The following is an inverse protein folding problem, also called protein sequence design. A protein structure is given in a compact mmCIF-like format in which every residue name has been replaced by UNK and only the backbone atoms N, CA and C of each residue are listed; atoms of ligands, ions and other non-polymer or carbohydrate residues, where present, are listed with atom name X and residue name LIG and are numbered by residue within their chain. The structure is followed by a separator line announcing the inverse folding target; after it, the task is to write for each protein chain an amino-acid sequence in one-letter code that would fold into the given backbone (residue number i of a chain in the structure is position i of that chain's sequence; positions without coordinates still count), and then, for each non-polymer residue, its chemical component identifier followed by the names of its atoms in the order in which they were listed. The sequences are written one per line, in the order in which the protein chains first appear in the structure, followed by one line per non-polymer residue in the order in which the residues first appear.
data_IF_765924866850
#
_entry.id   IF_765924866850
#
_cell.length_a   1.000
_cell.length_b   1.000
_cell.length_c   1.000
_cell.angle_alpha   90.00
_cell.angle_beta   90.00
_cell.angle_gamma   90.00
#
_symmetry.space_group_name_H-M   'P 1'
#
loop_
_entity.id
_entity.type
_entity.pdbx_description
1 polymer ?
#
# COMPACT_ATOMS: atom_id res chain seq x y z
N UNK A 1 9.41 15.00 -2.45
CA UNK A 1 8.20 13.99 -3.02
C UNK A 1 6.98 15.21 -2.51
N UNK A 2 6.59 15.75 -4.35
CA UNK A 2 5.32 16.39 -4.12
C UNK A 2 4.20 15.29 -3.82
N UNK A 3 3.26 15.76 -3.16
CA UNK A 3 2.41 14.83 -2.48
C UNK A 3 2.39 14.26 -1.25
N UNK A 4 3.42 14.29 -0.29
CA UNK A 4 3.62 14.01 0.87
C UNK A 4 3.46 15.23 2.33
N UNK A 5 2.83 15.17 2.87
CA UNK A 5 2.64 16.22 4.08
C UNK A 5 3.74 16.00 5.11
N UNK A 6 3.75 14.58 5.59
CA UNK A 6 4.71 14.27 6.77
C UNK A 6 5.21 12.99 6.41
N UNK A 7 6.39 12.69 7.09
CA UNK A 7 6.92 11.38 7.23
C UNK A 7 7.31 11.35 8.55
N UNK A 8 7.30 10.22 9.00
CA UNK A 8 7.94 9.93 10.09
C UNK A 8 9.59 8.79 10.05
N UNK A 9 10.25 8.97 10.47
CA UNK A 9 11.61 7.84 9.57
C UNK A 9 12.34 7.38 11.11
N UNK A 10 12.42 6.03 11.11
CA UNK A 10 12.82 5.03 12.45
C UNK A 10 14.18 4.89 11.69
N UNK A 11 15.53 5.47 11.57
CA UNK A 11 16.94 4.81 10.99
C UNK A 11 17.26 3.68 11.91
N UNK A 12 16.61 3.43 12.85
CA UNK A 12 17.39 2.30 13.85
C UNK A 12 16.43 0.97 12.90
N UNK A 13 15.34 0.96 12.99
CA UNK A 13 14.42 -0.10 12.47
C UNK A 13 14.40 0.29 10.78
N UNK A 14 15.48 0.78 10.14
CA UNK A 14 15.01 1.29 8.55
C UNK A 14 13.42 1.58 8.33
N UNK A 15 12.90 1.71 8.73
CA UNK A 15 11.17 2.63 8.90
C UNK A 15 10.68 3.85 8.66
N UNK A 16 9.91 3.58 7.81
CA UNK A 16 9.46 5.00 7.05
C UNK A 16 8.10 5.30 7.48
N UNK A 17 7.08 6.32 8.08
CA UNK A 17 5.91 5.98 8.04
C UNK A 17 5.52 7.47 6.97
N UNK A 18 4.71 6.99 6.39
CA UNK A 18 4.54 8.60 5.10
C UNK A 18 2.81 8.73 5.05
N UNK A 19 2.77 10.09 5.82
CA UNK A 19 1.25 10.76 5.33
C UNK A 19 1.20 11.12 4.39
N UNK A 20 0.58 11.12 3.08
CA UNK A 20 -0.16 11.93 2.10
C UNK A 20 -0.34 13.22 2.59
N UNK A 21 -0.27 13.76 1.13
CA UNK A 21 -1.13 15.29 1.98
C UNK A 21 -2.79 15.10 0.81
N UNK A 22 -3.76 15.48 1.82
CA UNK A 22 -4.88 15.42 1.02
C UNK A 22 -5.10 16.25 0.07
N UNK A 23 -5.86 15.20 -1.21
CA UNK A 23 -6.19 15.29 -2.78
C UNK A 23 -4.73 16.12 -3.39
N UNK A 24 -3.53 15.68 -3.16
CA UNK A 24 -2.50 15.63 -3.69
C UNK A 24 -2.26 14.25 -3.92
N UNK A 25 -2.32 13.81 -5.23
CA UNK A 25 -1.94 12.24 -5.52
C UNK A 25 -0.36 11.81 -5.05
N UNK A 26 -0.37 10.97 -4.27
CA UNK A 26 1.14 10.07 -4.19
C UNK A 26 0.85 9.06 -4.87
N UNK A 27 1.71 8.50 -5.60
CA UNK A 27 2.23 7.60 -6.30
C UNK A 27 2.72 6.36 -5.91
N UNK A 28 2.50 5.22 -4.76
CA UNK A 28 2.93 4.40 -4.28
C UNK A 28 4.07 3.81 -5.28
N UNK A 29 4.17 3.64 -6.56
CA UNK A 29 4.72 3.18 -7.55
C UNK A 29 6.65 3.95 -7.55
N UNK A 30 6.34 5.00 -6.91
CA UNK A 30 7.40 6.22 -6.57
C UNK A 30 8.37 5.83 -5.75
N UNK A 31 7.94 5.00 -5.02
CA UNK A 31 8.43 4.76 -3.45
C UNK A 31 9.85 4.19 -4.16
N UNK A 32 10.26 3.19 -4.96
CA UNK A 32 11.33 2.65 -4.73
C UNK A 32 12.38 3.36 -5.29
N UNK A 33 11.62 4.53 -6.47
CA UNK A 33 12.90 5.35 -7.54
C UNK A 33 13.09 6.58 -6.29
N UNK A 34 12.13 6.64 -5.25
CA UNK A 34 13.02 8.32 -4.47
C UNK A 34 13.93 7.48 -3.64
N UNK A 35 13.73 6.18 -3.42
CA UNK A 35 14.63 5.33 -2.46
C UNK A 35 15.94 5.93 -2.89
N UNK A 36 15.69 5.15 -4.30
CA UNK A 36 17.10 5.00 -5.56
C UNK A 36 17.66 6.74 -6.03
N UNK A 37 16.86 7.29 -5.59
CA UNK A 37 17.50 8.90 -5.75
C UNK A 37 17.97 9.45 -4.86
N UNK A 38 17.81 8.91 -3.73
CA UNK A 38 18.36 9.21 -2.26
C UNK A 38 19.53 8.62 -2.24
N UNK A 39 20.47 7.84 -3.22
CA UNK A 39 21.37 6.99 -3.36
C UNK A 39 20.98 5.97 -2.15
N UNK A 40 20.09 5.11 -1.77
CA UNK A 40 19.64 3.70 -1.43
C UNK A 40 19.31 2.91 -2.53
N UNK A 41 19.41 1.33 -2.54
CA UNK A 41 18.77 0.43 -3.11
C UNK A 41 17.67 -0.46 -2.74
N UNK A 42 16.65 0.05 -2.55
CA UNK A 42 15.66 -0.72 -2.02
C UNK A 42 15.40 -2.46 -2.95
N UNK A 43 15.56 -2.96 -1.87
CA UNK A 43 15.44 -4.75 -2.13
C UNK A 43 13.93 -5.09 -2.09
N UNK A 44 13.49 -4.88 -1.10
CA UNK A 44 11.72 -4.83 -0.56
C UNK A 44 11.10 -3.30 -0.05
N UNK A 45 9.91 -3.79 -0.53
CA UNK A 45 9.25 -2.18 0.06
C UNK A 45 8.19 -3.33 1.10
N UNK A 46 8.28 -3.03 2.45
CA UNK A 46 6.98 -3.65 3.02
C UNK A 46 6.05 -2.32 3.70
N UNK A 47 4.77 -2.52 2.73
CA UNK A 47 4.10 -1.61 2.74
C UNK A 47 2.92 -2.11 4.03
N UNK A 48 2.39 -0.96 5.44
CA UNK A 48 1.34 -1.32 6.17
C UNK A 48 0.36 0.12 5.91
N UNK A 49 -0.90 -0.50 5.08
CA UNK A 49 -2.25 -0.01 5.45
C UNK A 49 -3.54 -0.09 6.01
N UNK A 50 -4.49 0.92 6.40
CA UNK A 50 -5.27 0.66 7.44
C UNK A 50 -5.85 1.40 7.09
N UNK A 51 -6.86 0.84 6.28
CA UNK A 51 -7.76 1.62 5.03
C UNK A 51 -9.37 0.80 4.54
N UNK A 52 -10.28 1.19 4.35
CA UNK A 52 -11.46 0.42 3.81
C UNK A 52 -10.81 -0.34 2.71
N UNK A 53 -11.57 -1.32 2.46
CA UNK A 53 -11.42 -2.79 1.53
C UNK A 53 -12.48 -2.59 0.83
N UNK A 54 -12.36 -2.77 0.00
CA UNK A 54 -12.99 -2.39 -1.71
C UNK A 54 -12.96 -3.56 -2.46
N UNK A 55 -13.89 -3.68 -2.75
CA UNK A 55 -14.22 -4.94 -4.18
C UNK A 55 -14.74 -4.18 -5.91
N UNK A 56 -13.73 -3.93 -6.91
CA UNK A 56 -14.36 -3.12 -7.73
C UNK A 56 -13.27 -3.94 -9.18
N UNK A 57 -14.48 -4.36 -9.91
CA UNK A 57 -13.84 -4.85 -11.09
C UNK A 57 -13.51 -6.63 -10.88
N UNK A 58 -13.83 -6.73 -9.78
CA UNK A 58 -13.42 -8.89 -9.22
C UNK A 58 -12.28 -8.53 -8.83
N UNK A 59 -11.61 -7.39 -8.30
CA UNK A 59 -10.23 -7.25 -7.51
C UNK A 59 -10.45 -6.36 -6.50
N UNK A 60 -9.62 -6.96 -5.09
CA UNK A 60 -9.66 -6.25 -3.91
C UNK A 60 -8.94 -5.14 -3.86
N UNK A 61 -9.22 -4.21 -3.48
CA UNK A 61 -8.67 -3.05 -2.97
C UNK A 61 -8.58 -2.17 -1.66
N UNK A 62 -7.08 -2.15 -1.60
CA UNK A 62 -7.63 0.04 -0.17
C UNK A 62 -7.10 0.90 -0.75
N UNK A 63 -8.78 1.32 -0.59
CA UNK A 63 -8.97 2.73 -1.11
C UNK A 63 -8.32 3.89 0.26
N UNK A 64 -6.83 3.97 -0.26
CA UNK A 64 -6.14 4.98 0.62
C UNK A 64 -6.38 6.83 0.47
N UNK A 65 -7.09 7.73 1.39
CA UNK A 65 -6.98 8.92 0.96
C UNK A 65 -5.04 9.30 0.57
N UNK A 66 -5.68 10.41 -0.55
CA UNK A 66 -4.52 11.08 -0.94
C UNK A 66 -3.45 10.13 -1.74
N UNK A 67 -3.90 8.75 -2.19
CA UNK A 67 -3.42 8.09 -2.96
C UNK A 67 -3.46 8.06 -4.45
N UNK A 68 -2.73 7.98 -6.24
CA UNK A 68 -3.26 8.67 -7.12
C UNK A 68 -4.21 7.38 -7.41
N UNK A 69 -3.62 6.32 -7.20
CA UNK A 69 -3.99 4.85 -7.37
C UNK A 69 -4.12 3.92 -6.01
N UNK A 70 -5.49 3.17 -6.32
CA UNK A 70 -5.65 2.59 -4.93
C UNK A 70 -4.72 1.40 -4.37
N UNK A 71 -4.19 0.75 -3.35
CA UNK A 71 -3.57 -0.33 -4.14
C UNK A 71 -4.61 -1.75 -4.19
N UNK A 72 -4.69 -1.95 -5.26
CA UNK A 72 -4.81 -3.67 -5.93
C UNK A 72 -4.25 -4.64 -4.62
N UNK A 73 -4.70 -5.43 -4.44
CA UNK A 73 -4.69 -6.63 -3.49
C UNK A 73 -4.26 -8.28 -4.29
N UNK A 74 -3.13 -8.51 -4.52
CA UNK A 74 -2.72 -9.51 -5.40
C UNK A 74 -1.74 -9.90 -4.85
N UNK A 75 -1.96 -11.85 -4.78
CA UNK A 75 -1.04 -12.55 -4.05
C UNK A 75 -0.72 -12.58 -2.23
N UNK A 76 0.81 -12.63 -2.29
CA UNK A 76 0.84 -13.02 -0.82
C UNK A 76 0.00 -14.36 0.21
N UNK A 77 0.83 -14.27 0.83
CA UNK A 77 0.40 -15.75 1.63
C UNK A 77 -1.15 -16.10 2.20
N UNK A 78 -1.94 -14.65 2.71
CA UNK A 78 -3.12 -14.63 2.78
C UNK A 78 -3.95 -14.18 2.04
N UNK A 79 -3.71 -13.86 0.59
CA UNK A 79 -4.46 -13.08 -0.01
C UNK A 79 -5.85 -14.58 -0.47
N UNK A 80 -5.58 -15.61 -0.61
CA UNK A 80 -6.83 -16.20 -0.94
C UNK A 80 -7.83 -16.10 0.57
N UNK A 81 -7.14 -16.24 1.78
CA UNK A 81 -7.98 -15.95 3.03
C UNK A 81 -8.75 -15.24 2.93
N UNK A 82 -8.36 -13.87 2.31
CA UNK A 82 -8.75 -12.23 2.32
C UNK A 82 -9.66 -12.44 1.16
N UNK A 83 -9.92 -12.95 0.28
CA UNK A 83 -10.74 -13.36 -0.64
C UNK A 83 -12.06 -13.80 -0.50
N UNK A 84 -11.52 -14.98 0.32
CA UNK A 84 -12.75 -15.78 1.11
C UNK A 84 -13.51 -15.11 1.96
N UNK A 85 -13.02 -13.90 2.90
CA UNK A 85 -13.50 -13.46 3.46
C UNK A 85 -14.45 -11.89 2.72
N UNK A 86 -15.80 -12.41 2.19
CA UNK A 86 -16.57 -11.73 1.78
C UNK A 86 -17.42 -10.16 2.89
N UNK A 87 -17.37 -10.73 4.13
CA UNK A 87 -17.50 -9.82 5.48
C UNK A 87 -16.55 -8.69 5.45
N UNK A 88 -15.74 -8.67 5.22
CA UNK A 88 -14.45 -7.72 5.08
C UNK A 88 -14.56 -6.47 4.00
N UNK A 89 -15.51 -6.86 3.16
CA UNK A 89 -15.70 -5.34 1.95
C UNK A 89 -16.72 -4.36 2.75
N UNK A 90 -15.95 -3.28 2.27
CA UNK A 90 -16.63 -1.82 3.39
C UNK A 90 -16.29 -1.54 4.53
N UNK A 91 -15.49 -2.74 5.37
CA UNK A 91 -14.49 -2.45 6.58
C UNK A 91 -13.61 -2.17 6.08
N UNK A 92 -12.99 -1.22 7.13
CA UNK A 92 -11.64 -0.36 7.55
C UNK A 92 -10.98 -1.85 8.31
N UNK A 93 -9.63 -2.49 7.17
CA UNK A 93 -8.86 -3.29 8.19
C UNK A 93 -7.59 -2.72 7.94
N UNK A 94 -6.48 -3.34 8.66
CA UNK A 94 -4.86 -3.36 8.31
C UNK A 94 -4.44 -4.59 7.57
N UNK A 95 -3.92 -4.11 6.50
CA UNK A 95 -2.93 -4.93 5.54
C UNK A 95 -1.82 -4.82 5.51
N UNK A 96 -1.07 -5.95 5.72
CA UNK A 96 0.28 -5.96 5.58
C UNK A 96 1.19 -6.48 4.23
N UNK A 97 1.87 -6.14 3.86
CA UNK A 97 2.51 -6.75 2.97
C UNK A 97 3.61 -6.20 1.63
N UNK A 98 3.59 -6.67 1.13
CA UNK A 98 5.48 -6.09 0.12
C UNK A 98 4.80 -5.48 -1.34
N UNK A 99 5.00 -4.04 -1.77
CA UNK A 99 4.54 -3.41 -2.82
C UNK A 99 5.24 -4.02 -4.08
N UNK A 100 3.84 -4.77 -4.81
CA UNK A 100 4.34 -5.05 -6.21
C UNK A 100 4.26 -4.10 -6.99
N UNK A 101 5.41 -3.24 -8.12
CA UNK A 101 5.68 -2.47 -8.88
C UNK A 101 4.71 -2.74 -9.90
N UNK A 102 3.97 -1.75 -10.03
CA UNK A 102 2.59 -2.46 -11.31
C UNK A 102 3.78 -2.04 -12.83
N UNK A 103 3.81 -3.22 -13.63
CA UNK A 103 4.60 -2.69 -15.04
C UNK A 103 3.33 -2.32 -15.89
N UNK A 104 4.64 -0.62 -16.17
CA UNK A 104 4.10 0.58 -17.12
C UNK A 104 2.78 1.16 -16.19
N UNK A 105 1.30 0.85 -17.21
CA UNK A 105 0.67 2.08 -16.42
C UNK A 105 -0.77 1.34 -15.41
N UNK A 106 -0.09 0.30 -14.74
CA UNK A 106 -1.02 -0.80 -13.84
C UNK A 106 -0.80 0.40 -12.40
N UNK A 107 -2.18 -0.14 -11.87
CA UNK A 107 -1.82 0.19 -10.04
C UNK A 107 -0.72 -0.72 -9.65
N UNK A 108 -0.44 0.05 -8.34
CA UNK A 108 0.77 -1.12 -7.40
C UNK A 108 -0.57 -1.94 -6.74
N UNK A 109 0.30 -2.77 -7.17
CA UNK A 109 -0.30 -4.17 -6.12
C UNK A 109 0.62 -3.92 -4.76
N UNK A 110 -0.27 -4.67 -4.17
CA UNK A 110 0.06 -4.77 -2.61
C UNK A 110 0.07 -6.42 -1.99
N UNK A 111 0.78 -7.04 -1.49
CA UNK A 111 0.92 -8.60 -1.30
C UNK A 111 -0.22 -8.70 -0.02
N UNK A 112 -0.71 -9.70 0.11
CA UNK A 112 -0.97 -10.04 1.46
C UNK A 112 -0.54 -10.88 2.38
N UNK A 113 0.44 -10.76 2.84
CA UNK A 113 1.01 -11.26 4.00
C UNK A 113 0.51 -11.08 5.30
N UNK A 114 -0.39 -10.50 5.69
CA UNK A 114 -1.08 -10.16 6.78
C UNK A 114 -2.19 -9.17 6.95
N UNK A 115 -3.73 -9.60 7.84
CA UNK A 115 -4.39 -8.99 7.56
C UNK A 115 -5.37 -8.93 8.83
N UNK A 116 -5.78 -7.70 9.12
CA UNK A 116 -6.72 -8.27 10.36
C UNK A 116 -7.95 -6.63 10.03
N UNK A 117 -9.31 -6.81 10.96
CA UNK A 117 -9.90 -5.89 11.38
C UNK A 117 -9.24 -4.38 11.59
N UNK A 118 -9.52 -3.51 11.68
CA UNK A 118 -9.28 -2.33 12.32
C UNK A 118 -9.99 -1.77 13.48
N UNK A 119 -9.70 -1.93 14.88
CA UNK A 119 -10.31 -1.89 15.95
C UNK A 119 -10.92 0.03 15.74
#
# INVERSE_FOLDING_TARGET
MDGVRHADVNLVKGQATVFPKPVKSFDPALIPKAIHDMGFTATEVEIVADETLASRDGELQLDVPGLKHPFVLAGGARAKSLQGDKNLIGRRIRVTGKLQMGRGNLPPALTVENFQRST
#
